data_IF_076671155367
#
_entry.id   IF_076671155367
#
_cell.length_a   1.000
_cell.length_b   1.000
_cell.length_c   1.000
_cell.angle_alpha   90.00
_cell.angle_beta   90.00
_cell.angle_gamma   90.00
#
_symmetry.space_group_name_H-M   'P 1'
#
loop_
_entity.id
_entity.type
_entity.pdbx_description
1 polymer ?
#
# COMPACT_ATOMS: atom_id res chain seq x y z
N UNK A 1 -22.27 23.72 -4.94
CA UNK A 1 -23.15 22.52 -4.60
C UNK A 1 -21.94 21.53 -3.89
N UNK A 2 -22.60 20.53 -3.47
CA UNK A 2 -21.89 19.49 -3.33
C UNK A 2 -22.31 18.21 -4.15
N UNK A 3 -20.76 17.61 -4.51
CA UNK A 3 -21.24 16.61 -5.43
C UNK A 3 -22.11 15.35 -4.13
N UNK A 4 -22.90 14.60 -5.34
CA UNK A 4 -23.90 13.60 -4.53
C UNK A 4 -22.67 12.35 -4.37
N UNK A 5 -21.43 12.52 -4.87
CA UNK A 5 -20.63 10.69 -4.82
C UNK A 5 -19.22 11.73 -4.23
N UNK A 6 -18.38 10.89 -3.76
CA UNK A 6 -16.64 11.12 -3.41
C UNK A 6 -16.03 10.52 -4.42
N UNK A 7 -15.06 11.25 -4.97
CA UNK A 7 -13.79 11.07 -6.06
C UNK A 7 -12.19 10.81 -4.90
N UNK A 8 -12.29 9.47 -4.69
CA UNK A 8 -11.09 9.34 -3.98
C UNK A 8 -9.56 9.04 -4.72
N UNK A 9 -8.51 9.48 -4.75
CA UNK A 9 -7.31 9.13 -5.65
C UNK A 9 -6.54 7.80 -5.45
N UNK A 10 -5.79 6.95 -6.00
CA UNK A 10 -4.82 5.82 -5.55
C UNK A 10 -3.29 6.28 -6.35
N UNK A 11 -2.85 5.80 -5.60
CA UNK A 11 -1.25 5.77 -6.57
C UNK A 11 -1.05 4.17 -6.62
N UNK A 12 -0.59 4.30 -7.96
CA UNK A 12 -0.58 3.03 -8.36
C UNK A 12 1.02 2.71 -8.71
N UNK A 13 1.31 1.04 -8.34
CA UNK A 13 2.76 1.22 -8.22
C UNK A 13 2.88 -0.31 -8.28
N UNK A 14 4.00 -0.72 -8.52
CA UNK A 14 4.11 -2.23 -8.70
C UNK A 14 4.07 -3.34 -7.32
N UNK A 15 4.16 -3.75 -7.45
CA UNK A 15 4.96 -5.30 -6.50
C UNK A 15 5.72 -5.22 -6.19
N UNK A 16 6.59 -5.07 -6.88
CA UNK A 16 8.07 -5.10 -6.55
C UNK A 16 8.33 -3.96 -5.80
N UNK A 17 7.49 -2.91 -5.36
CA UNK A 17 8.28 -2.07 -4.45
C UNK A 17 8.16 -2.57 -3.01
N UNK A 18 7.17 -3.67 -2.93
CA UNK A 18 6.92 -4.54 -1.43
C UNK A 18 7.92 -5.17 -1.10
N UNK A 19 8.76 -5.15 -0.13
CA UNK A 19 9.38 -5.98 0.88
C UNK A 19 8.82 -7.64 0.80
N UNK A 20 9.22 -8.23 0.93
CA UNK A 20 8.94 -10.17 1.12
C UNK A 20 7.97 -10.30 2.27
N UNK A 21 8.44 -9.52 3.36
CA UNK A 21 7.62 -9.55 4.85
C UNK A 21 6.31 -8.61 4.41
N UNK A 22 6.70 -7.60 3.83
CA UNK A 22 5.05 -6.94 3.74
C UNK A 22 4.08 -7.47 3.19
N UNK A 23 4.43 -8.05 1.54
CA UNK A 23 3.33 -9.01 0.87
C UNK A 23 2.53 -9.76 1.80
N UNK A 24 3.29 -10.43 3.02
CA UNK A 24 2.54 -11.49 3.75
C UNK A 24 1.84 -10.50 4.62
N UNK A 25 1.96 -9.50 5.09
CA UNK A 25 1.48 -8.67 6.24
C UNK A 25 0.16 -8.49 5.49
N UNK A 26 0.24 -7.92 3.98
CA UNK A 26 -0.73 -7.21 3.42
C UNK A 26 -1.57 -8.43 2.64
N UNK A 27 -1.26 -9.92 2.56
CA UNK A 27 -2.10 -11.03 2.55
C UNK A 27 -2.52 -10.90 3.78
N UNK A 28 -2.31 -11.45 5.22
CA UNK A 28 -3.22 -11.19 6.31
C UNK A 28 -4.05 -10.10 6.77
N UNK A 29 -3.84 -8.94 6.69
CA UNK A 29 -4.63 -8.11 6.51
C UNK A 29 -5.90 -7.97 5.89
N UNK A 30 -5.52 -8.73 4.85
CA UNK A 30 -6.77 -8.66 3.50
C UNK A 30 -7.58 -9.41 4.18
N UNK A 31 -7.20 -10.58 4.67
CA UNK A 31 -8.05 -11.73 5.57
C UNK A 31 -8.50 -11.45 6.44
N UNK A 32 -8.29 -11.11 7.21
CA UNK A 32 -8.86 -10.22 8.79
C UNK A 32 -9.79 -9.11 8.94
N UNK A 33 -10.39 -8.70 7.58
CA UNK A 33 -11.25 -8.01 7.28
C UNK A 33 -11.16 -6.72 7.73
N UNK A 34 -9.55 -6.22 7.91
CA UNK A 34 -9.38 -4.96 8.42
C UNK A 34 -9.42 -4.70 9.89
N UNK A 35 -9.20 -5.80 11.13
CA UNK A 35 -9.57 -5.92 12.21
C UNK A 35 -8.07 -5.30 12.80
N UNK A 36 -7.22 -5.86 12.06
CA UNK A 36 -6.01 -5.01 12.65
C UNK A 36 -4.82 -4.79 11.02
N UNK A 37 -3.95 -3.90 11.79
CA UNK A 37 -3.28 -3.32 10.88
C UNK A 37 -3.51 -2.78 9.87
N UNK A 38 -3.55 -2.37 8.46
CA UNK A 38 -3.95 -1.80 7.52
C UNK A 38 -5.00 -2.57 6.66
N UNK A 39 -6.26 -1.44 6.27
CA UNK A 39 -7.56 -1.88 6.03
C UNK A 39 -7.15 -1.95 4.23
N UNK A 40 -6.68 -3.64 3.63
CA UNK A 40 -6.49 -3.84 3.03
C UNK A 40 -7.55 -4.90 1.90
N UNK A 41 -7.43 -4.52 0.46
CA UNK A 41 -8.01 -5.62 -0.16
C UNK A 41 -7.41 -6.07 -0.88
N UNK A 42 -7.08 -7.82 -1.19
CA UNK A 42 -6.38 -8.47 -1.94
C UNK A 42 -7.11 -8.82 -3.24
N UNK A 43 -6.62 -8.46 -4.37
CA UNK A 43 -6.75 -9.55 -5.66
C UNK A 43 -6.01 -10.24 -6.76
N UNK A 44 -6.16 -11.13 -7.61
CA UNK A 44 -5.42 -12.00 -8.33
C UNK A 44 -4.11 -11.23 -8.22
N UNK A 45 -3.29 -9.68 -8.42
CA UNK A 45 -2.75 -9.65 -9.02
C UNK A 45 -2.17 -8.54 -8.52
N UNK A 46 -2.20 -8.50 -6.61
CA UNK A 46 -1.83 -7.32 -5.64
C UNK A 46 -3.15 -6.70 -5.02
N UNK A 47 -2.86 -5.54 -4.28
CA UNK A 47 -3.55 -5.40 -2.99
C UNK A 47 -3.59 -4.05 -3.24
N UNK A 48 -5.15 -3.69 -2.54
CA UNK A 48 -5.64 -2.20 -2.85
C UNK A 48 -5.42 -2.13 -1.16
N UNK A 49 -4.49 -0.88 -1.06
CA UNK A 49 -3.93 -0.37 0.57
C UNK A 49 -5.03 0.93 0.80
N UNK A 50 -5.41 1.19 1.94
CA UNK A 50 -6.06 2.31 2.48
C UNK A 50 -5.06 2.70 3.51
N UNK A 51 -4.64 4.26 2.56
CA UNK A 51 -3.38 4.94 3.36
C UNK A 51 -4.08 5.51 5.17
N UNK A 52 -3.25 5.26 6.13
CA UNK A 52 -3.71 6.13 7.31
C UNK A 52 -3.36 7.17 7.57
N UNK A 53 -3.80 8.11 8.30
CA UNK A 53 -3.85 9.52 8.30
C UNK A 53 -2.13 10.00 8.43
N UNK A 54 -1.10 8.69 9.26
CA UNK A 54 -0.07 9.26 9.59
C UNK A 54 0.64 7.45 9.80
N UNK A 55 0.82 7.68 8.36
CA UNK A 55 1.86 5.90 8.15
C UNK A 55 2.97 6.23 9.27
N UNK A 56 3.66 6.98 9.98
CA UNK A 56 4.82 6.45 10.55
C UNK A 56 4.60 6.77 12.39
N UNK A 57 3.05 6.93 12.62
CA UNK A 57 2.70 6.86 14.18
C UNK A 57 1.92 5.41 14.29
N UNK A 58 1.31 5.36 12.95
CA UNK A 58 0.39 3.95 12.78
C UNK A 58 1.21 3.13 13.19
N UNK A 59 0.06 1.95 14.66
CA UNK A 59 0.97 1.20 15.30
C UNK A 59 0.79 -0.36 14.26
N UNK A 60 1.74 -1.10 13.41
CA UNK A 60 1.62 -2.02 12.66
C UNK A 60 2.93 -2.32 12.53
N UNK A 61 3.32 -3.34 11.95
CA UNK A 61 4.47 -4.04 11.88
C UNK A 61 5.16 -3.80 9.89
N UNK A 62 5.38 -2.82 9.90
CA UNK A 62 5.48 -2.63 8.18
C UNK A 62 6.78 -2.18 7.95
N UNK A 63 7.65 -2.21 7.04
CA UNK A 63 8.96 -1.99 7.06
C UNK A 63 8.55 -0.40 6.46
N UNK A 64 10.22 0.15 6.46
CA UNK A 64 10.20 1.18 6.06
C UNK A 64 10.01 1.67 4.70
N UNK A 65 10.34 0.41 3.88
CA UNK A 65 9.47 1.11 2.47
C UNK A 65 8.21 1.42 1.88
N UNK A 66 7.40 0.36 2.93
CA UNK A 66 6.10 0.10 2.86
C UNK A 66 6.10 1.66 3.35
N UNK A 67 5.99 2.02 4.84
CA UNK A 67 5.71 3.60 5.48
C UNK A 67 5.94 4.99 4.53
N UNK A 68 7.12 4.68 3.81
CA UNK A 68 7.57 5.67 3.10
C UNK A 68 6.48 5.70 1.54
N UNK A 69 6.08 4.80 1.39
CA UNK A 69 5.17 4.63 -0.16
C UNK A 69 3.92 4.86 0.76
N UNK A 70 3.74 4.75 1.96
CA UNK A 70 2.50 5.41 2.21
C UNK A 70 2.38 6.91 2.56
N UNK A 71 3.63 7.35 2.92
CA UNK A 71 3.45 8.78 2.95
C UNK A 71 3.80 9.12 1.50
N UNK A 72 3.90 8.72 1.32
CA UNK A 72 4.50 9.39 -0.74
C UNK A 72 3.01 9.60 -1.34
N UNK A 73 1.75 8.44 -0.88
CA UNK A 73 0.52 8.62 -1.04
C UNK A 73 -0.22 9.85 -0.49
N UNK A 74 0.15 9.99 0.59
CA UNK A 74 -0.46 11.19 1.03
C UNK A 74 -0.17 12.28 0.91
N UNK A 75 1.30 12.21 0.85
CA UNK A 75 1.46 13.75 0.14
C UNK A 75 1.22 14.35 -1.31
N UNK A 76 0.59 13.30 -1.87
CA UNK A 76 -0.08 13.17 -3.47
C UNK A 76 -1.66 13.59 -3.01
N UNK A 77 -2.09 13.03 -1.39
CA UNK A 77 -3.67 13.95 -1.22
C UNK A 77 -4.16 12.08 -2.08
N UNK A 78 -3.66 10.87 -1.99
CA UNK A 78 -3.89 9.79 -2.52
C UNK A 78 -4.70 9.02 -0.98
N UNK A 79 -5.65 8.48 -1.06
CA UNK A 79 -6.22 7.62 -0.18
C UNK A 79 -6.20 6.20 0.15
N UNK A 80 -5.65 5.75 -1.16
CA UNK A 80 -5.23 4.33 -1.03
C UNK A 80 -3.77 4.31 -2.07
N UNK A 81 -3.09 3.19 -2.29
CA UNK A 81 -2.27 2.79 -3.09
C UNK A 81 -2.52 1.39 -3.57
N UNK A 82 -2.79 1.40 -4.73
CA UNK A 82 -2.66 -0.22 -5.83
C UNK A 82 -1.32 -0.50 -5.64
N UNK A 83 -1.11 -1.85 -5.30
CA UNK A 83 0.18 -2.32 -5.70
C UNK A 83 -0.16 -3.51 -6.67
N UNK A 84 0.13 -3.46 -7.60
CA UNK A 84 -0.33 -4.81 -8.69
C UNK A 84 0.77 -4.90 -9.31
N UNK A 85 0.88 -6.34 -9.59
CA UNK A 85 2.06 -7.19 -10.43
C UNK A 85 2.60 -6.31 -12.17
N UNK A 86 1.51 -5.90 -12.62
CA UNK A 86 1.42 -5.00 -13.60
C UNK A 86 1.76 -3.79 -13.43
N UNK A 87 1.44 -3.08 -12.23
CA UNK A 87 2.03 -1.88 -12.14
C UNK A 87 3.09 -1.06 -12.25
N UNK A 88 3.29 0.06 -12.23
CA UNK A 88 4.31 1.21 -13.07
C UNK A 88 5.40 0.95 -11.80
N UNK A 89 6.55 0.42 -12.27
CA UNK A 89 7.84 0.85 -11.23
C UNK A 89 8.32 2.18 -11.01
N UNK A 90 8.27 2.69 -10.20
CA UNK A 90 8.67 4.26 -10.36
C UNK A 90 10.30 4.20 -9.76
N UNK A 91 11.35 4.57 -10.19
CA UNK A 91 12.38 4.65 -9.88
C UNK A 91 13.43 5.43 -8.91
N UNK A 92 12.02 6.71 -8.48
CA UNK A 92 12.92 6.68 -6.64
C UNK A 92 12.66 5.99 -6.28
N UNK A 93 11.77 4.80 -6.08
CA UNK A 93 11.68 3.75 -4.94
C UNK A 93 12.32 2.63 -5.29
N UNK A 94 12.86 2.16 -3.58
CA UNK A 94 13.54 0.57 -3.89
C UNK A 94 12.50 -0.26 -4.76
N UNK A 95 13.57 -0.88 -5.30
CA UNK A 95 12.56 -2.48 -5.67
C UNK A 95 13.04 -3.59 -5.46
N UNK A 96 12.39 -4.56 -4.68
CA UNK A 96 12.78 -6.31 -4.44
C UNK A 96 12.29 -7.10 -5.17
N UNK A 97 13.05 -7.78 -5.08
CA UNK A 97 13.39 -9.07 -6.11
C UNK A 97 12.37 -10.02 -4.90
N UNK A 98 11.70 -10.93 -5.56
CA UNK A 98 10.68 -12.10 -5.57
C UNK A 98 10.63 -12.51 -4.36
N UNK A 99 12.35 -12.51 -3.98
CA UNK A 99 12.63 -13.23 -2.49
C UNK A 99 13.36 -12.84 -1.92
N UNK A 100 13.34 -11.49 -1.92
CA UNK A 100 14.22 -10.24 -1.18
C UNK A 100 13.56 -9.71 -0.09
N UNK A 101 13.90 -8.81 1.18
CA UNK A 101 13.29 -8.46 1.67
C UNK A 101 14.10 -6.81 2.27
N UNK A 102 13.38 -6.51 3.17
CA UNK A 102 14.01 -5.60 3.63
C UNK A 102 14.76 -5.32 4.73
#
# INVERSE_FOLDING_TARGET
MLAPFQIRKFLDLSTGHLPLSDRGHLERYARSGGSSGLTCLSGPHGWFVHVPLDPYSHDWPGSRSLRAILALARNHDCDYVLFDADGPVDASLRFFDDDEDE
#
